data_IF_082732838346
#
_entry.id   IF_082732838346
#
_cell.length_a   1.000
_cell.length_b   1.000
_cell.length_c   1.000
_cell.angle_alpha   90.00
_cell.angle_beta   90.00
_cell.angle_gamma   90.00
#
_symmetry.space_group_name_H-M   'P 1'
#
loop_
_entity.id
_entity.type
_entity.pdbx_description
1 polymer ?
#
# COMPACT_ATOMS: atom_id res chain seq x y z
N UNK A 1 36.38 -24.39 34.71
CA UNK A 1 35.70 -23.14 34.00
C UNK A 1 34.77 -23.29 32.87
N UNK A 2 33.75 -23.18 33.00
CA UNK A 2 32.58 -23.56 31.78
C UNK A 2 32.49 -22.61 31.12
N UNK A 3 33.06 -22.93 29.86
CA UNK A 3 33.23 -21.54 28.58
C UNK A 3 32.04 -21.73 28.10
N UNK A 4 31.63 -20.01 28.80
CA UNK A 4 30.57 -18.86 28.16
C UNK A 4 30.52 -18.89 26.27
N UNK A 5 29.30 -19.51 25.57
CA UNK A 5 29.17 -19.67 24.25
C UNK A 5 28.38 -18.61 24.26
N UNK A 6 29.27 -16.99 23.03
CA UNK A 6 28.43 -15.81 23.54
C UNK A 6 27.57 -16.41 22.23
N UNK A 7 26.03 -16.25 22.86
CA UNK A 7 24.82 -16.79 22.41
C UNK A 7 24.29 -15.35 21.85
N UNK A 8 25.14 -14.14 20.90
CA UNK A 8 24.82 -13.35 20.20
C UNK A 8 23.02 -13.65 19.38
N UNK A 9 22.44 -13.03 19.60
CA UNK A 9 21.30 -13.46 18.73
C UNK A 9 21.19 -12.84 17.64
N UNK A 10 21.08 -14.34 16.49
CA UNK A 10 21.73 -13.90 15.40
C UNK A 10 20.39 -13.52 14.62
N UNK A 11 20.46 -11.96 14.16
CA UNK A 11 19.37 -11.00 13.37
C UNK A 11 18.57 -11.57 12.63
N UNK A 12 19.48 -13.05 11.43
CA UNK A 12 19.23 -13.37 10.33
C UNK A 12 17.93 -14.40 10.02
N UNK A 13 17.58 -14.95 11.40
CA UNK A 13 16.27 -15.58 11.34
C UNK A 13 14.69 -14.91 11.22
N UNK A 14 14.46 -13.56 10.68
CA UNK A 14 13.51 -12.76 11.25
C UNK A 14 12.90 -12.65 9.53
N UNK A 15 13.81 -12.38 8.59
CA UNK A 15 13.08 -12.43 7.42
C UNK A 15 13.14 -13.26 6.10
N UNK A 16 12.94 -13.58 5.25
CA UNK A 16 12.71 -14.85 4.25
C UNK A 16 14.39 -14.52 3.90
N UNK A 17 15.23 -15.58 2.76
CA UNK A 17 16.38 -15.23 2.50
C UNK A 17 15.94 -14.88 1.34
N UNK A 18 16.88 -14.10 0.37
CA UNK A 18 16.43 -13.07 -0.45
C UNK A 18 16.88 -14.53 -1.23
N UNK A 19 16.00 -14.69 -2.35
CA UNK A 19 15.39 -15.97 -3.37
C UNK A 19 16.53 -15.97 -4.75
N UNK A 20 16.51 -14.21 -5.10
CA UNK A 20 16.94 -13.85 -5.83
C UNK A 20 17.64 -12.18 -6.26
N UNK A 21 18.82 -12.81 -5.79
CA UNK A 21 19.75 -11.55 -5.52
C UNK A 21 19.84 -10.36 -6.68
N UNK A 22 19.89 -11.16 -7.90
CA UNK A 22 20.47 -10.06 -8.79
C UNK A 22 19.18 -9.61 -10.22
N UNK A 23 18.48 -8.51 -9.78
CA UNK A 23 17.48 -8.22 -10.32
C UNK A 23 17.62 -6.68 -10.62
N UNK A 24 19.11 -6.04 -10.82
CA UNK A 24 19.33 -5.05 -11.52
C UNK A 24 19.24 -5.69 -13.17
N UNK A 25 18.66 -4.40 -14.48
CA UNK A 25 17.96 -4.45 -15.47
C UNK A 25 16.66 -4.58 -15.83
N UNK A 26 15.38 -3.91 -15.64
CA UNK A 26 14.29 -3.29 -16.11
C UNK A 26 13.09 -3.75 -15.23
N UNK A 27 12.91 -3.36 -14.36
CA UNK A 27 11.56 -3.07 -13.33
C UNK A 27 11.77 -1.90 -12.60
N UNK A 28 10.73 -0.76 -13.55
CA UNK A 28 10.82 0.57 -12.58
C UNK A 28 10.88 0.34 -10.87
N UNK A 29 11.71 1.11 -10.30
CA UNK A 29 12.17 0.91 -8.70
C UNK A 29 11.15 0.34 -7.71
N UNK A 30 10.85 -0.98 -7.99
CA UNK A 30 10.21 -1.70 -7.78
C UNK A 30 9.37 -2.52 -6.62
N UNK A 31 9.22 -0.89 -6.17
CA UNK A 31 8.13 -0.89 -5.09
C UNK A 31 7.41 0.15 -5.06
N UNK A 32 6.88 1.07 -6.53
CA UNK A 32 5.86 1.78 -6.61
C UNK A 32 4.96 1.69 -6.87
N UNK A 33 4.06 0.57 -5.99
CA UNK A 33 2.89 0.05 -6.12
C UNK A 33 1.69 -0.91 -5.57
N UNK A 34 1.84 0.27 -4.09
CA UNK A 34 -0.07 0.11 -3.57
C UNK A 34 -1.03 1.54 -3.81
N UNK A 35 -2.46 0.83 -3.83
CA UNK A 35 -3.71 1.90 -4.03
C UNK A 35 -3.31 2.86 -3.15
N UNK A 36 -2.94 4.17 -2.42
CA UNK A 36 -3.37 5.31 -1.78
C UNK A 36 -4.15 5.56 -1.54
N UNK A 37 -5.33 5.94 -2.09
CA UNK A 37 -6.08 7.12 -2.40
C UNK A 37 -7.62 6.26 -2.79
N UNK A 38 -7.69 5.84 -3.81
CA UNK A 38 -9.06 4.54 -3.77
C UNK A 38 -9.33 4.01 -2.65
N UNK A 39 -8.38 3.98 -2.00
CA UNK A 39 -8.84 3.72 -0.11
C UNK A 39 -9.06 4.38 1.11
N UNK A 40 -9.47 5.57 0.65
CA UNK A 40 -9.94 6.14 2.05
C UNK A 40 -9.76 5.12 3.53
N UNK A 41 -10.09 4.25 3.25
CA UNK A 41 -10.41 3.22 4.12
C UNK A 41 -9.53 1.88 3.92
N UNK A 42 -8.00 2.36 4.16
CA UNK A 42 -7.13 1.58 3.87
C UNK A 42 -7.19 0.36 5.24
N UNK A 43 -7.50 1.65 6.32
CA UNK A 43 -7.92 1.17 7.69
C UNK A 43 -8.62 -0.47 7.97
N UNK A 44 -9.22 -0.85 6.36
CA UNK A 44 -10.43 -2.07 6.98
C UNK A 44 -9.45 -3.29 6.15
N UNK A 45 -9.40 -4.55 6.88
CA UNK A 45 -8.50 -5.52 6.20
C UNK A 45 -9.28 -6.61 5.58
N UNK A 46 -9.04 -6.09 3.89
CA UNK A 46 -9.63 -7.34 3.11
C UNK A 46 -8.93 -7.98 2.69
N UNK A 47 -7.81 -8.51 2.88
CA UNK A 47 -6.90 -9.67 3.11
C UNK A 47 -7.19 -10.36 4.02
N UNK A 48 -7.16 -12.08 3.55
CA UNK A 48 -6.80 -12.75 4.82
C UNK A 48 -6.36 -12.61 5.81
N UNK A 49 -5.55 -12.97 6.88
CA UNK A 49 -4.25 -13.40 7.65
C UNK A 49 -3.97 -14.19 8.00
N UNK A 50 -5.16 -15.40 7.65
CA UNK A 50 -4.85 -16.74 7.74
C UNK A 50 -4.01 -17.13 6.74
N UNK A 51 -3.31 -18.65 7.22
CA UNK A 51 -2.40 -19.76 6.18
C UNK A 51 -3.84 -20.60 5.66
N UNK A 52 -4.44 -20.86 6.18
CA UNK A 52 -6.24 -21.78 6.22
C UNK A 52 -6.80 -21.14 5.54
N UNK A 53 -7.60 -21.78 4.83
CA UNK A 53 -8.57 -21.35 3.72
C UNK A 53 -9.76 -20.89 4.56
N UNK A 54 -9.99 -19.43 4.58
CA UNK A 54 -11.24 -18.65 4.78
C UNK A 54 -12.62 -18.71 4.28
N UNK A 55 -13.70 -19.38 4.20
CA UNK A 55 -14.76 -19.51 3.72
C UNK A 55 -16.14 -18.60 4.45
N UNK A 56 -15.68 -18.09 5.28
CA UNK A 56 -16.76 -16.84 6.15
C UNK A 56 -16.39 -15.55 5.87
N UNK A 57 -17.76 -15.38 5.45
CA UNK A 57 -18.17 -13.99 5.28
C UNK A 57 -17.52 -12.94 6.27
N UNK A 58 -16.62 -12.10 5.66
CA UNK A 58 -15.83 -11.03 6.86
C UNK A 58 -16.95 -9.28 6.82
N UNK A 59 -17.23 -8.85 7.74
CA UNK A 59 -17.42 -7.81 7.80
C UNK A 59 -16.69 -6.77 8.65
N UNK A 60 -16.35 -5.54 8.60
CA UNK A 60 -15.79 -4.96 8.94
C UNK A 60 -16.42 -3.62 8.80
N UNK A 61 -16.19 -2.86 10.34
CA UNK A 61 -17.23 -1.28 10.18
C UNK A 61 -16.11 -0.53 11.49
N UNK A 62 -16.20 0.95 11.12
CA UNK A 62 -15.55 2.10 11.42
C UNK A 62 -15.64 2.85 10.83
N UNK A 63 -16.26 4.05 12.06
CA UNK A 63 -16.31 5.70 11.40
C UNK A 63 -17.81 5.58 10.55
N UNK A 64 -19.02 5.03 10.60
CA UNK A 64 -20.04 4.67 9.34
C UNK A 64 -19.75 4.16 8.26
N UNK A 65 -18.10 3.93 7.88
CA UNK A 65 -18.23 2.93 6.62
C UNK A 65 -18.15 1.70 7.12
N UNK A 66 -18.42 0.87 6.42
CA UNK A 66 -18.65 -0.61 6.09
C UNK A 66 -17.88 -1.55 5.13
N UNK A 67 -17.54 -2.21 5.34
CA UNK A 67 -16.82 -3.15 3.85
C UNK A 67 -17.42 -4.90 4.63
N UNK A 68 -17.83 -5.51 3.30
CA UNK A 68 -18.29 -6.83 3.84
C UNK A 68 -17.27 -7.38 2.10
N UNK A 69 -16.72 -8.45 3.10
CA UNK A 69 -15.97 -9.64 2.16
C UNK A 69 -16.54 -10.71 1.61
N UNK A 70 -16.96 -11.42 0.72
CA UNK A 70 -17.67 -12.39 0.80
C UNK A 70 -16.35 -13.24 -0.41
N UNK A 71 -15.78 -14.74 0.39
CA UNK A 71 -14.93 -15.58 0.01
C UNK A 71 -15.36 -16.45 -1.12
N UNK A 72 -15.11 -16.90 -2.06
CA UNK A 72 -15.61 -18.12 -2.63
C UNK A 72 -15.24 -19.84 -1.74
N UNK A 73 -15.71 -20.72 -2.65
CA UNK A 73 -15.13 -22.01 -1.97
C UNK A 73 -13.70 -21.99 -1.90
N UNK A 74 -12.73 -21.37 -2.56
CA UNK A 74 -11.42 -21.58 -2.25
C UNK A 74 -11.15 -20.81 -1.33
N UNK A 75 -11.57 -19.83 -0.61
CA UNK A 75 -11.39 -18.68 0.40
C UNK A 75 -11.28 -17.78 0.25
N UNK A 76 -11.11 -16.84 1.17
CA UNK A 76 -10.61 -15.27 1.17
C UNK A 76 -9.06 -15.01 0.50
N UNK A 77 -9.06 -13.99 -0.39
CA UNK A 77 -7.65 -13.30 -0.51
C UNK A 77 -6.63 -13.22 0.53
N UNK A 78 -5.68 -13.94 0.65
CA UNK A 78 -5.18 -13.68 1.44
C UNK A 78 -4.16 -12.70 1.29
N UNK A 79 -3.02 -12.00 2.02
CA UNK A 79 -2.36 -11.16 2.18
C UNK A 79 -1.34 -11.37 1.38
N UNK A 80 -0.30 -12.37 0.97
CA UNK A 80 0.47 -12.76 0.11
C UNK A 80 0.27 -12.85 -1.53
N UNK A 81 -1.48 -13.29 -1.41
CA UNK A 81 -2.29 -13.16 -2.76
C UNK A 81 -2.33 -11.38 -3.23
N UNK A 82 -2.01 -10.63 -2.48
CA UNK A 82 -1.61 -9.31 -2.73
C UNK A 82 -0.63 -8.88 -3.75
N UNK A 83 0.04 -9.35 -3.29
CA UNK A 83 1.46 -9.56 -3.96
C UNK A 83 1.55 -9.67 -5.53
N UNK A 84 0.56 -10.33 -6.09
CA UNK A 84 0.15 -10.53 -7.57
C UNK A 84 -0.30 -8.64 -8.01
N UNK A 85 -1.21 -8.21 -6.82
CA UNK A 85 -1.92 -7.01 -7.47
C UNK A 85 -0.40 -5.74 -7.76
N UNK A 86 0.48 -6.20 -6.59
CA UNK A 86 1.14 -5.00 -6.33
C UNK A 86 2.64 -5.24 -7.64
N UNK A 87 2.71 -6.13 -7.90
CA UNK A 87 3.45 -6.13 -8.83
C UNK A 87 2.33 -6.03 -10.72
N UNK A 88 1.43 -6.23 -10.45
CA UNK A 88 0.40 -5.73 -11.44
C UNK A 88 0.33 -4.12 -11.82
N UNK A 89 0.32 -3.51 -10.86
CA UNK A 89 0.15 -2.15 -10.21
C UNK A 89 1.74 -1.59 -10.56
N UNK A 90 2.48 -2.21 -10.28
CA UNK A 90 3.90 -1.63 -10.63
C UNK A 90 4.56 -1.36 -12.09
N UNK A 91 4.09 -2.72 -12.72
CA UNK A 91 3.99 -3.06 -14.51
C UNK A 91 3.14 -1.61 -15.10
N UNK A 92 1.86 -1.35 -14.33
CA UNK A 92 0.88 -0.54 -15.02
C UNK A 92 2.02 0.97 -14.79
N UNK A 93 2.12 1.14 -13.66
CA UNK A 93 3.11 2.56 -13.05
C UNK A 93 4.48 2.74 -13.79
N UNK A 94 4.96 1.49 -13.96
CA UNK A 94 6.23 1.70 -15.41
C UNK A 94 5.64 1.86 -16.46
N UNK A 95 5.05 1.89 -17.04
CA UNK A 95 4.57 2.01 -18.47
C UNK A 95 3.70 3.53 -18.52
N UNK A 96 3.26 4.20 -17.22
CA UNK A 96 2.60 5.27 -16.99
C UNK A 96 3.70 6.27 -16.92
N UNK A 97 5.30 6.12 -16.55
CA UNK A 97 6.17 6.79 -16.71
C UNK A 97 6.91 6.88 -17.65
N UNK A 98 6.97 5.62 -18.13
CA UNK A 98 7.33 5.48 -19.56
C UNK A 98 6.41 6.67 -20.53
N UNK A 99 5.02 6.96 -20.36
CA UNK A 99 4.37 7.51 -20.90
C UNK A 99 3.69 6.50 -21.72
N UNK A 100 3.24 5.02 -22.10
CA UNK A 100 2.69 4.18 -22.38
C UNK A 100 1.48 4.32 -22.58
N UNK A 101 0.61 3.68 -23.33
CA UNK A 101 -0.79 3.36 -23.18
C UNK A 101 -0.79 2.00 -22.45
N UNK A 102 -1.73 2.22 -21.26
CA UNK A 102 -1.82 1.34 -19.88
C UNK A 102 -3.36 0.93 -20.57
N UNK A 103 -3.47 -0.50 -20.05
CA UNK A 103 -4.81 -1.08 -20.28
C UNK A 103 -4.92 -2.09 -18.95
N UNK A 104 -6.32 -2.03 -18.27
CA UNK A 104 -6.79 -3.31 -17.21
C UNK A 104 -6.51 -4.48 -17.24
N UNK A 105 -6.17 -4.72 -18.45
CA UNK A 105 -6.07 -6.33 -18.27
C UNK A 105 -4.06 -5.94 -18.44
N UNK A 106 -3.55 -6.94 -17.75
CA UNK A 106 -1.84 -6.67 -17.74
C UNK A 106 -1.87 -8.12 -17.79
N UNK A 107 -0.33 -8.60 -19.02
CA UNK A 107 -0.21 -9.66 -19.47
C UNK A 107 0.85 -9.76 -18.34
N UNK A 108 1.94 -10.83 -18.06
CA UNK A 108 2.92 -10.93 -16.82
C UNK A 108 3.97 -12.37 -17.42
N UNK A 109 4.80 -12.38 -16.75
CA UNK A 109 5.67 -13.51 -17.24
C UNK A 109 5.61 -13.88 -15.72
N UNK A 110 5.03 -15.37 -15.60
CA UNK A 110 4.54 -15.71 -14.72
C UNK A 110 6.38 -16.37 -13.54
N UNK A 111 7.28 -16.58 -14.38
CA UNK A 111 8.68 -16.80 -13.71
C UNK A 111 9.02 -15.02 -13.06
N UNK A 112 8.92 -14.01 -13.95
CA UNK A 112 9.01 -12.54 -13.43
C UNK A 112 7.99 -12.70 -11.96
N UNK A 113 7.13 -12.20 -12.07
CA UNK A 113 5.89 -12.45 -11.10
C UNK A 113 6.73 -13.01 -9.84
N UNK A 114 7.04 -14.36 -9.68
CA UNK A 114 7.49 -15.28 -8.96
C UNK A 114 8.83 -14.48 -7.99
N UNK A 115 9.58 -14.18 -9.41
CA UNK A 115 10.66 -13.79 -8.45
C UNK A 115 10.64 -12.79 -8.07
N UNK A 116 9.91 -11.41 -8.34
CA UNK A 116 9.86 -10.07 -7.77
C UNK A 116 9.18 -10.05 -6.60
N UNK A 117 7.96 -11.40 -6.49
CA UNK A 117 7.67 -11.37 -5.08
C UNK A 117 8.34 -12.36 -3.68
N UNK A 118 9.69 -12.37 -4.60
CA UNK A 118 10.60 -13.39 -3.52
C UNK A 118 10.39 -14.77 -3.63
N UNK A 119 9.19 -15.45 -4.06
CA UNK A 119 8.95 -16.76 -4.12
C UNK A 119 9.95 -17.26 -4.51
N UNK A 120 9.46 -19.11 -4.72
CA UNK A 120 10.39 -20.15 -5.14
C UNK A 120 9.60 -19.83 -6.64
N UNK A 121 10.57 -21.10 -7.41
CA UNK A 121 10.14 -20.80 -9.00
C UNK A 121 10.44 -21.98 -8.99
N UNK A 122 10.01 -23.19 -8.83
CA UNK A 122 9.42 -24.67 -8.56
C UNK A 122 7.97 -25.01 -8.90
N UNK A 123 8.21 -26.17 -9.78
CA UNK A 123 6.26 -26.62 -9.76
C UNK A 123 5.31 -26.28 -9.32
N UNK A 124 5.56 -26.67 -7.38
CA UNK A 124 4.75 -26.00 -6.43
C UNK A 124 4.14 -24.72 -6.12
N UNK A 125 5.29 -23.91 -6.44
CA UNK A 125 5.31 -21.94 -6.72
C UNK A 125 4.19 -21.59 -7.43
N UNK A 126 4.32 -22.25 -8.76
CA UNK A 126 3.22 -22.12 -9.96
C UNK A 126 1.98 -22.65 -9.63
N UNK A 127 1.38 -24.08 -8.90
CA UNK A 127 0.81 -24.16 -8.10
C UNK A 127 -0.07 -23.31 -7.30
N UNK A 128 0.34 -22.69 -6.48
CA UNK A 128 -0.15 -22.24 -5.11
C UNK A 128 0.16 -20.46 -5.89
N UNK A 129 0.50 -20.25 -7.08
CA UNK A 129 0.30 -18.79 -7.96
C UNK A 129 -1.51 -19.00 -8.66
N UNK A 130 -1.69 -20.13 -8.94
CA UNK A 130 -2.78 -20.14 -9.80
C UNK A 130 -3.80 -20.36 -8.40
N UNK A 131 -3.52 -20.96 -7.46
CA UNK A 131 -4.88 -20.77 -6.44
C UNK A 131 -4.36 -19.38 -5.47
N UNK A 132 -3.51 -19.04 -5.87
CA UNK A 132 -4.10 -17.56 -5.69
C UNK A 132 -4.49 -16.69 -6.56
N UNK A 133 -4.64 -16.62 -7.69
CA UNK A 133 -5.33 -16.24 -8.46
C UNK A 133 -7.15 -16.72 -8.36
N UNK A 134 -7.15 -17.81 -8.12
CA UNK A 134 -8.36 -18.41 -8.18
C UNK A 134 -9.45 -17.88 -6.59
N UNK A 135 -8.26 -17.77 -6.03
CA UNK A 135 -8.71 -16.80 -4.45
C UNK A 135 -9.04 -15.37 -5.19
N UNK A 136 -7.85 -14.48 -5.84
CA UNK A 136 -8.35 -13.42 -5.68
C UNK A 136 -9.64 -13.16 -6.93
N UNK A 137 -9.73 -14.01 -7.91
CA UNK A 137 -11.15 -14.02 -9.09
C UNK A 137 -12.86 -14.02 -7.84
N UNK A 138 -12.14 -15.01 -6.89
CA UNK A 138 -13.31 -15.09 -5.89
C UNK A 138 -13.88 -14.50 -4.98
N UNK A 139 -12.65 -13.42 -4.74
CA UNK A 139 -13.29 -12.70 -3.53
C UNK A 139 -13.73 -11.40 -3.84
N UNK A 140 -14.97 -11.35 -3.01
CA UNK A 140 -16.09 -10.13 -3.69
C UNK A 140 -16.51 -9.41 -2.36
N UNK A 141 -16.03 -7.90 -2.38
CA UNK A 141 -16.28 -7.01 -1.72
C UNK A 141 -17.41 -5.81 -2.09
N UNK A 142 -17.68 -6.10 -1.02
CA UNK A 142 -18.96 -4.95 -1.15
C UNK A 142 -19.13 -3.65 -0.02
N UNK A 143 -19.56 -2.31 -0.52
CA UNK A 143 -18.98 -1.17 0.77
C UNK A 143 -20.08 -0.09 0.59
N UNK A 144 -19.71 1.01 1.69
CA UNK A 144 -20.18 2.12 1.79
C UNK A 144 -19.55 2.97 1.44
N UNK A 145 -18.09 2.74 1.02
CA UNK A 145 -16.81 4.20 0.82
C UNK A 145 -17.27 4.53 -0.73
N UNK A 146 -17.60 6.72 -0.40
CA UNK A 146 -17.78 6.94 -1.18
C UNK A 146 -16.74 7.40 -2.38
N UNK A 147 -17.17 7.42 -3.35
CA UNK A 147 -15.73 8.42 -3.90
C UNK A 147 -16.25 9.41 -4.73
N UNK A 148 -16.72 10.59 -4.16
CA UNK A 148 -17.03 11.58 -4.60
C UNK A 148 -17.96 12.36 -3.23
N UNK A 149 -19.42 13.02 -4.04
CA UNK A 149 -20.62 13.64 -3.35
C UNK A 149 -22.06 12.61 -2.70
N UNK A 150 -21.91 11.24 -3.66
CA UNK A 150 -23.10 10.54 -3.53
C UNK A 150 -22.68 9.36 -2.83
N UNK A 151 -23.70 8.70 -1.93
CA UNK A 151 -23.90 7.27 -0.99
C UNK A 151 -24.24 6.46 -2.08
N UNK A 152 -23.24 5.42 -2.63
CA UNK A 152 -22.94 4.44 -3.14
C UNK A 152 -22.82 3.41 -2.55
N UNK A 153 -23.73 2.23 -3.14
CA UNK A 153 -23.30 0.84 -1.83
C UNK A 153 -22.61 -0.25 -3.45
N UNK A 154 -21.35 -0.34 -3.63
CA UNK A 154 -20.41 -0.66 -4.74
C UNK A 154 -20.17 -1.76 -4.69
N UNK A 155 -20.28 -2.82 -5.30
CA UNK A 155 -19.77 -4.19 -5.33
C UNK A 155 -18.99 -4.45 -6.43
N UNK A 156 -17.47 -5.27 -6.33
CA UNK A 156 -16.46 -5.36 -6.84
C UNK A 156 -15.91 -6.70 -6.45
N UNK A 157 -14.63 -6.59 -7.48
CA UNK A 157 -13.40 -7.92 -7.42
C UNK A 157 -12.28 -6.72 -7.00
N UNK A 158 -11.51 -7.93 -6.95
CA UNK A 158 -9.54 -7.52 -6.95
C UNK A 158 -9.85 -7.14 -7.95
N UNK A 159 -9.66 -8.53 -9.01
CA UNK A 159 -9.53 -8.80 -10.11
C UNK A 159 -11.11 -9.28 -10.83
N UNK A 160 -11.61 -9.06 -12.15
CA UNK A 160 -12.51 -8.79 -13.19
C UNK A 160 -12.46 -10.74 -13.56
N UNK A 161 -10.87 -11.05 -13.95
CA UNK A 161 -10.25 -12.14 -14.36
C UNK A 161 -9.32 -12.34 -14.76
N UNK A 162 -8.85 -13.91 -14.62
CA UNK A 162 -7.21 -14.28 -14.88
C UNK A 162 -7.57 -15.00 -15.45
N UNK A 163 -6.22 -15.47 -16.23
CA UNK A 163 -5.85 -16.24 -17.60
C UNK A 163 -4.27 -17.02 -17.18
N UNK A 164 -4.14 -18.31 -17.89
CA UNK A 164 -2.87 -18.70 -17.66
C UNK A 164 -2.42 -19.56 -19.03
N UNK A 165 -1.13 -19.07 -19.30
CA UNK A 165 -0.74 -19.90 -20.84
C UNK A 165 0.18 -20.71 -20.68
N UNK A 166 0.02 -22.06 -20.83
CA UNK A 166 1.06 -22.96 -20.89
C UNK A 166 1.80 -23.29 -21.86
N UNK A 167 2.68 -23.59 -21.86
CA UNK A 167 3.95 -25.03 -23.10
C UNK A 167 3.89 -26.14 -22.80
N UNK A 168 3.29 -26.86 -23.84
CA UNK A 168 2.83 -28.58 -23.84
C UNK A 168 2.05 -29.10 -22.68
N UNK A 169 0.43 -28.32 -23.33
CA UNK A 169 -0.83 -28.51 -22.60
C UNK A 169 -0.83 -28.37 -20.72
N UNK A 170 -1.83 -28.87 -20.44
CA UNK A 170 -2.38 -28.53 -18.75
C UNK A 170 -1.31 -29.23 -17.99
N UNK A 171 -0.13 -30.10 -18.28
CA UNK A 171 0.71 -30.70 -17.60
C UNK A 171 2.10 -29.71 -18.06
N UNK A 172 1.83 -28.76 -18.68
CA UNK A 172 3.11 -28.03 -19.54
C UNK A 172 3.98 -26.87 -18.86
N UNK A 173 4.76 -26.27 -18.95
CA UNK A 173 5.41 -25.29 -18.37
C UNK A 173 4.73 -23.72 -18.11
N UNK A 174 4.14 -23.07 -16.84
CA UNK A 174 3.98 -22.03 -17.28
C UNK A 174 4.45 -20.69 -17.91
N UNK A 175 4.14 -20.32 -19.06
CA UNK A 175 4.90 -19.21 -19.51
C UNK A 175 4.28 -17.67 -19.07
N UNK A 176 2.90 -17.41 -19.12
CA UNK A 176 2.77 -16.21 -18.54
C UNK A 176 1.04 -16.17 -18.37
N UNK A 177 0.96 -15.15 -17.21
CA UNK A 177 -0.81 -14.80 -16.89
C UNK A 177 -0.63 -13.76 -17.13
N UNK A 178 -2.44 -13.77 -17.29
CA UNK A 178 -2.86 -12.22 -17.69
C UNK A 178 -3.96 -12.10 -16.77
N UNK A 179 -3.81 -10.50 -16.53
CA UNK A 179 -5.09 -10.64 -14.97
C UNK A 179 -5.85 -9.21 -15.49
N UNK A 180 -6.86 -9.29 -15.63
CA UNK A 180 -7.85 -8.36 -15.83
C UNK A 180 -8.33 -7.82 -14.42
N UNK A 181 -7.82 -6.44 -14.44
CA UNK A 181 -7.68 -5.67 -12.92
C UNK A 181 -9.14 -5.27 -12.90
N UNK A 182 -9.68 -5.03 -12.16
CA UNK A 182 -11.17 -4.36 -11.97
C UNK A 182 -10.87 -3.03 -12.02
N UNK A 183 -12.69 -2.17 -12.78
CA UNK A 183 -12.57 -0.93 -12.74
C UNK A 183 -11.99 -0.36 -11.34
N UNK A 184 -11.97 -0.67 -10.48
CA UNK A 184 -11.97 -0.17 -9.11
C UNK A 184 -10.70 0.39 -8.85
N UNK A 185 -9.86 -1.19 -9.10
CA UNK A 185 -8.78 -1.63 -9.11
C UNK A 185 -7.70 -0.60 -9.77
N UNK A 186 -8.34 -0.40 -10.90
CA UNK A 186 -7.67 0.07 -12.51
C UNK A 186 -7.52 1.69 -11.95
N UNK A 187 -9.27 2.08 -11.81
CA UNK A 187 -9.06 3.43 -11.65
C UNK A 187 -8.59 4.04 -10.57
N UNK A 188 -7.86 3.37 -9.20
CA UNK A 188 -7.09 4.16 -8.23
C UNK A 188 -6.01 4.02 -8.71
N UNK A 189 -5.20 3.38 -10.12
CA UNK A 189 -4.02 3.39 -10.90
C UNK A 189 -3.60 4.68 -11.19
N UNK A 190 -4.82 4.97 -11.88
CA UNK A 190 -4.86 5.95 -12.86
C UNK A 190 -5.25 7.35 -12.19
N UNK A 191 -5.19 7.37 -10.92
CA UNK A 191 -5.08 8.66 -9.91
C UNK A 191 -4.28 8.81 -9.26
N UNK A 192 -2.99 8.16 -9.48
CA UNK A 192 -1.46 8.33 -8.97
C UNK A 192 -1.47 7.72 -7.50
N UNK A 193 -2.95 7.59 -7.23
CA UNK A 193 -2.76 7.15 -5.77
C UNK A 193 -2.00 5.36 -5.30
N UNK A 194 -1.24 6.10 -5.38
CA UNK A 194 0.09 4.73 -4.94
C UNK A 194 1.31 4.81 -3.97
N UNK A 195 1.25 4.47 -2.86
CA UNK A 195 2.47 4.12 -2.13
C UNK A 195 3.56 3.00 -2.23
N UNK A 196 4.69 3.53 -2.08
CA UNK A 196 6.36 2.98 -1.79
C UNK A 196 6.91 1.96 -1.37
N UNK A 197 6.88 0.63 -1.20
CA UNK A 197 7.09 -0.42 -0.11
C UNK A 197 8.47 -0.10 -0.10
N UNK A 198 9.36 -1.02 0.75
CA UNK A 198 10.60 -1.71 0.40
C UNK A 198 10.86 -2.58 0.15
N UNK A 199 11.62 -3.25 -0.43
CA UNK A 199 11.68 -4.67 -1.51
C UNK A 199 12.21 -6.06 -0.42
N UNK A 200 12.45 -5.49 0.96
CA UNK A 200 12.20 -6.41 2.14
C UNK A 200 10.90 -6.78 2.48
N UNK A 201 9.93 -5.88 2.35
CA UNK A 201 8.37 -6.11 2.43
C UNK A 201 8.20 -7.86 1.58
N UNK A 202 8.36 -7.92 0.73
CA UNK A 202 8.30 -9.77 0.55
C UNK A 202 9.02 -10.52 0.94
N UNK A 203 9.66 -10.60 1.66
CA UNK A 203 10.79 -11.30 2.88
C UNK A 203 10.17 -11.41 4.09
N UNK A 204 9.47 -10.29 4.47
CA UNK A 204 8.17 -10.48 5.66
C UNK A 204 7.47 -11.93 5.69
N UNK A 205 8.40 -12.80 6.68
CA UNK A 205 7.39 -14.08 6.49
C UNK A 205 6.18 -13.77 7.08
N UNK A 206 6.01 -13.21 8.31
CA UNK A 206 4.14 -13.41 9.11
C UNK A 206 3.60 -12.38 8.19
N UNK A 207 2.14 -12.91 7.94
CA UNK A 207 0.95 -12.12 7.78
C UNK A 207 0.81 -10.87 8.20
N UNK A 208 0.44 -11.19 9.51
CA UNK A 208 0.66 -10.02 10.61
C UNK A 208 1.93 -9.00 10.40
N UNK A 209 3.01 -9.16 9.96
CA UNK A 209 3.96 -8.33 9.93
C UNK A 209 4.15 -7.62 8.79
N UNK A 210 3.89 -7.88 7.85
CA UNK A 210 3.16 -7.54 6.30
C UNK A 210 2.21 -6.27 6.11
N UNK A 211 1.07 -7.00 7.23
CA UNK A 211 -0.16 -6.15 7.68
C UNK A 211 0.27 -5.04 8.41
N UNK A 212 1.13 -4.90 9.41
CA UNK A 212 1.61 -4.00 10.06
C UNK A 212 2.80 -2.95 9.74
N UNK A 213 3.07 -3.63 8.59
CA UNK A 213 4.25 -2.48 7.61
C UNK A 213 3.22 -1.67 6.99
N UNK A 214 1.93 -2.08 6.32
CA UNK A 214 1.16 -1.49 5.28
C UNK A 214 0.52 -0.30 6.65
N UNK A 215 0.47 -0.70 7.42
CA UNK A 215 -0.44 0.52 8.24
C UNK A 215 0.93 1.64 8.87
N UNK A 216 1.74 1.16 9.07
CA UNK A 216 3.11 1.84 9.05
C UNK A 216 2.95 3.13 7.90
N UNK A 217 3.24 2.14 6.91
CA UNK A 217 3.49 3.00 5.59
C UNK A 217 2.72 3.68 5.09
N UNK A 218 0.96 3.63 5.42
CA UNK A 218 0.23 4.45 5.21
C UNK A 218 -0.22 5.72 6.27
N UNK A 219 0.08 5.15 7.34
CA UNK A 219 -0.21 6.57 8.65
C UNK A 219 1.51 6.66 8.93
N UNK A 220 2.32 6.10 8.99
CA UNK A 220 3.60 7.16 9.26
C UNK A 220 4.12 7.81 7.91
N UNK A 221 4.12 6.86 7.18
CA UNK A 221 5.05 7.40 5.90
C UNK A 221 6.26 7.82 5.94
N UNK A 222 6.65 9.07 5.51
CA UNK A 222 7.53 9.62 5.88
C UNK A 222 7.92 10.56 7.53
N UNK A 223 6.92 10.47 8.09
CA UNK A 223 7.14 11.29 9.06
C UNK A 223 7.45 10.81 9.88
N UNK A 224 8.70 11.35 11.17
CA UNK A 224 9.18 11.19 11.88
C UNK A 224 8.91 9.85 12.96
N UNK A 225 8.10 9.78 13.27
CA UNK A 225 7.11 8.82 14.11
C UNK A 225 5.57 8.95 13.87
N UNK A 226 5.18 7.71 14.16
CA UNK A 226 3.57 7.63 14.59
C UNK A 226 3.33 6.95 15.69
N UNK A 227 2.79 6.96 16.42
CA UNK A 227 1.81 6.10 17.25
C UNK A 227 0.19 5.68 17.27
N UNK A 228 0.05 4.29 17.88
CA UNK A 228 -1.10 3.98 17.96
C UNK A 228 -1.50 3.06 19.17
N UNK A 229 -2.54 2.73 19.41
CA UNK A 229 -2.82 2.11 20.41
C UNK A 229 -3.34 0.74 20.08
N UNK A 230 -2.35 -0.32 21.00
CA UNK A 230 -2.35 -2.33 20.22
C UNK A 230 -4.07 -2.22 19.92
N UNK A 231 -5.10 -2.08 20.54
CA UNK A 231 -6.64 -1.99 20.38
C UNK A 231 -7.07 -1.25 18.88
N UNK A 232 -6.43 -0.51 19.01
CA UNK A 232 -6.63 0.74 17.67
C UNK A 232 -6.03 0.19 15.84
N UNK A 233 -4.69 -0.70 16.74
CA UNK A 233 -4.05 -1.23 15.62
C UNK A 233 -4.34 -3.03 15.39
N UNK A 234 -4.89 -3.31 16.64
CA UNK A 234 -5.39 -4.74 16.32
C UNK A 234 -6.77 -4.31 14.97
N UNK A 235 -7.27 -3.48 15.74
CA UNK A 235 -8.94 -3.25 15.03
C UNK A 235 -8.69 -3.31 13.53
N UNK A 236 -7.45 -1.97 13.02
CA UNK A 236 -7.28 -1.65 11.49
C UNK A 236 -6.31 -3.21 10.90
N UNK A 237 -5.92 -3.54 11.47
CA UNK A 237 -5.10 -4.97 11.07
C UNK A 237 -6.21 -6.08 10.72
N UNK A 238 -7.60 -6.17 11.21
CA UNK A 238 -8.60 -7.50 11.05
C UNK A 238 -7.52 -8.49 11.82
N UNK A 239 -6.69 -8.61 12.41
CA UNK A 239 -6.45 -10.02 13.47
C UNK A 239 -7.45 -10.41 14.09
N UNK A 240 -7.56 -11.64 13.78
CA UNK A 240 -8.80 -12.62 14.59
C UNK A 240 -8.07 -13.15 15.52
N UNK A 241 -6.97 -12.76 15.91
CA UNK A 241 -6.26 -13.41 17.19
C UNK A 241 -6.77 -12.42 18.56
N UNK A 242 -6.71 -13.10 19.87
CA UNK A 242 -7.19 -12.82 20.81
C UNK A 242 -5.63 -11.84 21.44
N UNK A 243 -6.64 -10.64 22.03
CA UNK A 243 -5.64 -9.61 22.24
C UNK A 243 -4.15 -9.97 22.63
N UNK A 244 -4.45 -10.66 23.47
CA UNK A 244 -3.69 -10.96 24.64
C UNK A 244 -2.26 -11.92 23.72
N UNK A 245 -2.55 -12.59 22.32
CA UNK A 245 -1.57 -13.23 21.48
C UNK A 245 -1.43 -12.10 20.90
N UNK A 246 -2.26 -10.82 20.33
CA UNK A 246 -1.53 -9.86 19.52
C UNK A 246 -0.86 -9.28 19.91
N UNK A 247 -1.11 -8.86 21.39
CA UNK A 247 0.29 -7.98 22.47
C UNK A 247 1.34 -8.69 22.25
N UNK A 248 1.31 -10.20 21.95
CA UNK A 248 2.60 -10.86 22.27
C UNK A 248 3.47 -10.73 20.61
N UNK A 249 2.86 -11.17 20.08
CA UNK A 249 2.71 -10.88 18.30
C UNK A 249 3.85 -9.32 18.06
N UNK A 250 3.12 -8.43 18.72
CA UNK A 250 3.72 -7.06 18.43
C UNK A 250 4.91 -6.77 18.93
N UNK A 251 5.25 -7.34 20.24
CA UNK A 251 5.94 -7.25 21.24
C UNK A 251 7.59 -8.18 20.12
N UNK A 252 7.26 -8.74 20.07
CA UNK A 252 7.92 -10.09 19.09
C UNK A 252 8.69 -9.20 17.98
N UNK A 253 7.23 -8.51 17.14
CA UNK A 253 8.15 -7.96 15.75
C UNK A 253 9.22 -6.45 16.61
N UNK A 254 8.65 -5.84 17.88
CA UNK A 254 9.25 -4.67 18.12
C UNK A 254 10.79 -5.27 18.95
N UNK A 255 11.15 -6.40 19.34
CA UNK A 255 12.17 -7.27 19.87
C UNK A 255 13.48 -7.66 18.53
N UNK A 256 12.33 -8.13 17.23
CA UNK A 256 13.16 -8.64 16.54
C UNK A 256 13.46 -7.58 15.35
N UNK A 257 13.13 -6.39 15.33
CA UNK A 257 13.41 -5.11 14.72
C UNK A 257 13.66 -4.98 13.44
N UNK A 258 13.17 -6.28 12.79
CA UNK A 258 13.19 -6.44 11.42
C UNK A 258 12.08 -5.78 10.58
N UNK A 259 11.38 -5.14 10.43
CA UNK A 259 10.62 -4.18 9.71
C UNK A 259 11.38 -3.24 8.94
N UNK A 260 10.75 -3.57 7.72
CA UNK A 260 11.51 -2.74 6.67
C UNK A 260 10.96 -1.16 7.32
N UNK A 261 11.79 -0.07 6.99
CA UNK A 261 11.50 0.99 7.04
C UNK A 261 11.28 1.72 8.41
N UNK A 262 11.26 1.12 8.98
CA UNK A 262 10.51 1.31 10.86
C UNK A 262 11.22 0.61 11.51
N UNK A 263 11.32 0.99 13.00
CA UNK A 263 11.84 0.77 14.20
C UNK A 263 10.07 0.27 14.79
N UNK A 264 10.35 -0.19 15.28
CA UNK A 264 8.77 -0.68 16.40
C UNK A 264 8.81 -0.70 17.78
N UNK A 265 8.75 -0.16 18.95
CA UNK A 265 8.82 0.03 19.96
C UNK A 265 7.30 0.05 20.59
N UNK A 266 7.08 -1.06 21.73
CA UNK A 266 6.13 -0.94 22.20
C UNK A 266 6.01 -0.90 23.84
N UNK A 267 5.02 -0.06 24.01
CA UNK A 267 5.22 0.63 25.46
C UNK A 267 4.01 -0.60 26.25
N UNK A 268 4.37 -1.32 26.91
CA UNK A 268 3.28 -2.39 28.19
C UNK A 268 2.69 -1.89 28.65
N UNK A 269 3.42 -0.28 29.37
CA UNK A 269 2.55 0.52 30.48
C UNK A 269 1.44 0.98 30.16
N UNK A 270 1.28 1.27 28.85
CA UNK A 270 0.33 2.20 28.03
C UNK A 270 -0.42 1.44 26.60
N UNK A 271 0.05 0.19 26.91
CA UNK A 271 -0.14 -0.34 25.36
C UNK A 271 0.13 0.57 24.30
N UNK A 272 1.00 1.09 24.09
CA UNK A 272 0.86 1.62 22.54
C UNK A 272 2.07 0.93 22.00
N UNK A 273 1.80 1.48 20.50
CA UNK A 273 2.94 0.71 19.54
C UNK A 273 3.25 2.24 18.82
N UNK A 274 4.61 2.43 18.80
CA UNK A 274 5.20 3.97 18.12
C UNK A 274 6.09 3.13 17.37
N UNK A 275 5.96 3.81 15.64
CA UNK A 275 6.80 3.47 14.22
C UNK A 275 7.79 4.32 14.27
N UNK A 276 9.22 4.44 14.33
CA UNK A 276 9.85 5.64 14.01
C UNK A 276 10.49 5.10 12.65
N UNK A 277 10.25 6.22 11.92
CA UNK A 277 11.09 6.04 10.58
C UNK A 277 12.67 6.27 10.38
N UNK A 278 13.04 5.05 9.59
CA UNK A 278 15.03 4.71 9.78
C UNK A 278 15.57 5.93 9.05
N UNK A 279 14.07 6.38 7.78
CA UNK A 279 14.98 7.52 7.16
C UNK A 279 15.37 6.80 6.05
N UNK A 280 14.96 5.82 5.62
CA UNK A 280 15.49 4.75 4.58
C UNK A 280 15.20 4.76 3.08
N UNK A 281 13.71 5.02 3.62
CA UNK A 281 12.57 5.97 2.32
C UNK A 281 13.47 6.48 1.55
N UNK A 282 14.05 6.21 0.14
CA UNK A 282 14.84 7.30 -1.12
C UNK A 282 13.62 8.09 -1.07
N UNK A 283 13.97 9.48 -0.52
CA UNK A 283 13.26 10.95 -1.17
C UNK A 283 13.12 10.34 -2.55
N UNK A 284 11.75 10.76 -3.08
CA UNK A 284 11.49 10.90 -4.34
C UNK A 284 12.66 11.95 -5.24
N UNK A 285 12.74 11.50 -6.08
CA UNK A 285 14.01 12.72 -6.92
C UNK A 285 13.39 13.99 -6.48
N UNK A 286 14.34 14.93 -6.00
CA UNK A 286 13.85 16.09 -5.39
C UNK A 286 13.07 16.63 -6.42
N UNK A 287 11.16 16.26 -5.95
CA UNK A 287 10.33 16.79 -6.87
C UNK A 287 10.95 18.21 -7.85
N UNK A 288 10.72 17.91 -9.37
CA UNK A 288 12.10 19.46 -9.77
C UNK A 288 11.62 20.71 -9.31
N UNK A 289 12.37 21.60 -8.78
CA UNK A 289 12.07 22.41 -7.63
C UNK A 289 11.04 22.69 -7.54
N UNK A 290 10.63 22.97 -6.62
CA UNK A 290 9.21 23.44 -6.25
C UNK A 290 9.16 25.12 -6.54
N UNK A 291 8.22 25.05 -7.83
CA UNK A 291 8.12 26.46 -8.41
C UNK A 291 8.82 27.81 -7.33
N UNK A 292 10.28 28.40 -7.34
CA UNK A 292 10.40 29.26 -6.69
C UNK A 292 9.75 30.59 -6.78
N UNK A 293 9.34 31.16 -7.57
CA UNK A 293 8.75 32.29 -8.17
C UNK A 293 8.20 33.18 -7.11
N UNK A 294 7.89 34.59 -7.23
CA UNK A 294 7.69 35.74 -6.04
C UNK A 294 6.18 35.05 -6.97
N UNK A 295 5.35 35.77 -5.73
CA UNK A 295 3.85 36.24 -6.11
C UNK A 295 3.68 37.56 -5.75
N UNK A 296 2.89 38.43 -6.32
CA UNK A 296 2.39 39.48 -6.19
C UNK A 296 1.96 39.67 -4.46
N UNK A 297 2.72 40.27 -3.37
CA UNK A 297 1.73 40.57 -2.19
C UNK A 297 0.50 41.45 -2.03
N UNK A 298 0.12 41.44 -3.26
CA UNK A 298 -1.41 41.62 -3.06
C UNK A 298 -2.25 40.52 -3.58
N UNK A 299 -1.86 39.08 -3.90
CA UNK A 299 -2.54 38.43 -4.03
C UNK A 299 -2.96 37.62 -2.47
N UNK A 300 -2.58 37.71 -1.70
CA UNK A 300 -2.53 37.64 -0.19
C UNK A 300 -3.96 37.95 0.44
N UNK A 301 -4.28 39.32 -0.14
CA UNK A 301 -5.71 39.93 0.22
C UNK A 301 -6.37 39.22 0.00
N UNK A 302 -6.42 38.63 -1.24
CA UNK A 302 -7.80 38.03 -2.23
C UNK A 302 -7.81 36.39 -1.44
N UNK A 303 -6.52 35.93 -1.27
CA UNK A 303 -6.19 34.64 -0.83
C UNK A 303 -7.03 34.51 0.88
N UNK A 304 -7.30 35.54 1.70
CA UNK A 304 -7.75 35.46 2.77
C UNK A 304 -9.24 35.68 2.87
N UNK A 305 -9.64 36.88 1.48
CA UNK A 305 -11.08 36.55 1.54
C UNK A 305 -11.41 35.41 1.13
N UNK A 306 -11.17 34.51 0.19
CA UNK A 306 -11.55 32.97 -0.52
C UNK A 306 -11.46 32.38 0.80
N UNK A 307 -10.32 31.87 1.68
CA UNK A 307 -10.12 30.95 2.40
C UNK A 307 -10.24 31.66 4.09
N UNK A 308 -10.87 32.63 4.62
CA UNK A 308 -11.15 33.24 6.13
C UNK A 308 -10.71 31.99 6.74
N UNK A 309 -9.82 32.40 7.49
CA UNK A 309 -9.46 31.63 8.58
C UNK A 309 -7.97 31.02 9.02
N UNK A 310 -7.84 30.78 7.36
CA UNK A 310 -6.73 30.09 7.16
C UNK A 310 -5.45 30.74 7.22
N UNK A 311 -4.36 30.56 7.70
CA UNK A 311 -3.10 31.51 7.47
C UNK A 311 -2.14 31.24 6.01
N UNK A 312 -2.74 32.57 5.23
CA UNK A 312 -1.94 32.18 3.98
C UNK A 312 -0.56 31.87 3.44
N UNK A 313 0.44 32.24 4.19
CA UNK A 313 1.85 32.00 4.05
C UNK A 313 1.68 30.12 4.13
N UNK A 314 0.64 29.86 4.95
CA UNK A 314 0.29 27.50 5.31
C UNK A 314 0.28 27.63 3.97
N UNK A 315 -1.53 28.13 3.26
CA UNK A 315 -1.51 27.83 2.17
C UNK A 315 -0.96 27.86 0.88
N UNK A 316 0.44 29.16 1.16
CA UNK A 316 1.15 29.29 -0.24
C UNK A 316 2.08 28.30 -0.02
N UNK A 317 2.35 27.43 1.13
CA UNK A 317 3.56 26.92 1.40
C UNK A 317 3.26 25.10 0.64
N UNK A 318 1.61 25.04 1.39
CA UNK A 318 1.24 23.90 0.50
C UNK A 318 0.74 24.29 -0.84
N UNK A 319 0.60 25.32 -1.59
CA UNK A 319 0.16 25.31 -2.93
C UNK A 319 1.60 25.26 -3.72
N UNK A 320 2.89 25.30 -2.98
CA UNK A 320 4.00 24.99 -4.28
C UNK A 320 4.54 23.94 -3.42
N UNK A 321 4.27 23.00 -2.60
CA UNK A 321 4.46 21.89 -2.40
C UNK A 321 3.79 20.51 -3.67
N UNK A 322 2.15 21.24 -4.06
CA UNK A 322 1.80 20.69 -4.35
C UNK A 322 2.15 20.94 -5.75
N UNK A 323 2.76 22.12 -6.48
CA UNK A 323 3.24 22.03 -8.00
C UNK A 323 4.66 21.36 -7.80
N UNK A 324 5.05 21.52 -6.69
CA UNK A 324 6.38 20.42 -6.83
C UNK A 324 6.08 18.92 -7.19
N UNK A 325 5.08 18.64 -6.12
CA UNK A 325 4.29 17.01 -6.48
C UNK A 325 4.15 16.48 -7.90
N UNK A 326 3.31 17.58 -8.70
CA UNK A 326 2.47 17.65 -9.88
C UNK A 326 3.83 18.32 -10.93
N UNK A 327 5.05 18.39 -10.40
CA UNK A 327 5.87 18.77 -11.84
C UNK A 327 4.80 20.23 -12.76
N UNK A 328 4.27 20.85 -11.81
CA UNK A 328 3.45 22.14 -12.49
C UNK A 328 4.59 23.34 -12.07
N UNK A 329 5.07 24.02 -13.69
CA UNK A 329 5.39 25.52 -13.61
C UNK A 329 4.07 26.16 -14.16
N UNK A 330 3.62 26.78 -13.09
CA UNK A 330 2.73 27.96 -13.41
C UNK A 330 2.71 29.07 -14.02
N UNK A 331 1.74 29.03 -15.84
CA UNK A 331 2.09 30.04 -16.71
C UNK A 331 1.21 31.41 -16.25
N UNK A 332 0.58 31.21 -14.98
CA UNK A 332 -0.15 32.67 -14.08
C UNK A 332 -0.42 31.82 -12.68
N UNK A 333 0.98 32.24 -12.13
CA UNK A 333 0.82 31.75 -10.81
C UNK A 333 -0.06 32.09 -9.69
N UNK A 334 -0.52 33.48 -9.59
CA UNK A 334 -1.71 34.20 -8.90
C UNK A 334 -3.28 33.71 -9.12
N UNK A 335 -3.46 33.15 -10.51
CA UNK A 335 -4.16 32.76 -10.41
C UNK A 335 -4.44 31.24 -10.16
N UNK A 336 -3.58 31.00 -10.52
CA UNK A 336 -2.93 29.45 -10.08
C UNK A 336 -3.18 29.41 -8.35
N UNK A 337 -2.81 30.09 -7.37
CA UNK A 337 -2.30 29.71 -6.44
C UNK A 337 -4.01 30.39 -5.86
N UNK A 338 -4.60 31.55 -6.46
CA UNK A 338 -5.85 31.95 -5.86
C UNK A 338 -7.45 30.88 -6.01
N UNK A 339 -7.07 29.82 -7.20
CA UNK A 339 -7.94 28.78 -7.35
C UNK A 339 -7.26 27.50 -6.62
N UNK A 340 -6.30 27.71 -5.85
CA UNK A 340 -6.04 26.13 -5.15
C UNK A 340 -6.37 26.64 -3.51
N UNK A 341 -6.76 28.46 -3.30
CA UNK A 341 -6.74 28.51 -2.46
C UNK A 341 -8.58 28.14 -1.45
N UNK A 342 -9.22 28.70 -3.30
CA UNK A 342 -10.61 28.33 -3.31
C UNK A 342 -10.88 26.89 -3.05
N UNK A 343 -10.19 25.93 -3.62
CA UNK A 343 -10.54 24.41 -3.72
C UNK A 343 -10.23 23.55 -2.61
N UNK A 344 -8.97 24.40 -1.80
CA UNK A 344 -8.75 24.18 -0.49
C UNK A 344 -9.64 24.18 0.89
N UNK A 345 -10.33 25.17 0.61
CA UNK A 345 -11.32 25.75 1.73
C UNK A 345 -13.11 25.24 1.29
N UNK A 346 -13.00 24.74 -0.36
CA UNK A 346 -14.05 23.99 -0.72
C UNK A 346 -14.25 22.74 0.24
N UNK A 347 -12.90 22.27 0.44
CA UNK A 347 -12.56 20.51 0.56
C UNK A 347 -12.53 20.49 2.59
N UNK A 348 -12.01 21.84 3.01
CA UNK A 348 -11.57 21.57 4.68
C UNK A 348 -12.49 22.57 5.58
N UNK A 349 -13.08 23.57 4.93
CA UNK A 349 -13.73 24.24 5.74
C UNK A 349 -12.71 25.40 6.25
N UNK A 350 -13.75 26.14 7.40
CA UNK A 350 -12.55 26.99 8.50
C UNK A 350 -11.78 26.26 9.08
N UNK A 351 -10.73 26.27 9.68
CA UNK A 351 -9.86 25.85 10.24
C UNK A 351 -9.97 25.44 12.21
#
# INVERSE_FOLDING_TARGET
>A
MVSETPNLPVVHEALLPERHPQHDLFICDVADAVLKDVMPQMEHPFYSLSKKPETSVRRYEHNGQWLEITPSVKGLATIYDKDILIYCISQIMAKLKAGEKVSQRVRISSRDLLIFTNRGTAGKDYKALIEALDRLEGTRIRTNIVTGDEEQVDGFGLIDASSIRRKLGLDGRLLHCEIKLSDWVFNAIKSNDVLTLHRDYFRLRKPLERRVYELARKHCGQQAVWKASLEILLKKSGSQSPEKLFRQMIKNLATSDHLPDYRVEFDSQKDMVTFINRGTMKAAEPAAEAWMGALDPDIYGDARNIAPGWDVHHLEREWRMWLGDNEIAPKNPERHFIKFCETWFAKRGQP
#
